data_IF_737768214220
#
_entry.id   IF_737768214220
#
_cell.length_a   1.000
_cell.length_b   1.000
_cell.length_c   1.000
_cell.angle_alpha   90.00
_cell.angle_beta   90.00
_cell.angle_gamma   90.00
#
_symmetry.space_group_name_H-M   'P 1'
#
loop_
_entity.id
_entity.type
_entity.pdbx_description
1 polymer ?
#
# COMPACT_ATOMS: atom_id res chain seq x y z
N UNK A 1 68.73 -5.96 42.00
CA UNK A 1 68.40 -6.60 43.09
C UNK A 1 67.13 -5.51 43.29
N UNK A 2 65.86 -6.06 43.11
CA UNK A 2 65.19 -7.42 43.12
C UNK A 2 64.08 -7.58 42.17
N UNK A 3 63.78 -8.60 41.82
CA UNK A 3 62.65 -9.41 41.39
C UNK A 3 61.66 -9.83 42.17
N UNK A 4 60.35 -8.92 41.22
CA UNK A 4 59.10 -9.60 42.14
C UNK A 4 58.07 -9.80 41.14
N UNK A 5 57.53 -10.81 41.07
CA UNK A 5 57.07 -12.48 40.51
C UNK A 5 55.15 -12.31 40.10
N UNK A 6 54.77 -12.26 38.78
CA UNK A 6 53.74 -13.45 38.64
C UNK A 6 52.98 -12.73 39.23
N UNK A 7 51.21 -12.89 38.43
CA UNK A 7 50.20 -13.81 38.55
C UNK A 7 49.81 -13.74 37.12
N UNK A 8 49.52 -15.39 36.76
CA UNK A 8 48.93 -15.28 35.78
C UNK A 8 47.72 -15.42 36.30
N UNK A 9 46.20 -15.04 35.06
CA UNK A 9 45.35 -15.16 35.34
C UNK A 9 44.79 -15.93 34.12
N UNK A 10 44.94 -17.00 33.82
CA UNK A 10 44.08 -17.53 32.62
C UNK A 10 42.56 -17.85 32.51
N UNK A 11 42.08 -17.25 31.16
CA UNK A 11 40.59 -18.00 31.12
C UNK A 11 40.62 -17.95 29.91
N UNK A 12 40.75 -18.71 29.50
CA UNK A 12 40.20 -19.80 28.18
C UNK A 12 38.79 -19.59 27.79
N UNK A 13 38.34 -18.71 26.59
CA UNK A 13 36.43 -19.09 26.50
C UNK A 13 36.50 -19.94 25.52
N UNK A 14 37.28 -20.94 24.92
CA UNK A 14 36.28 -21.37 23.71
C UNK A 14 35.26 -21.63 23.51
N UNK A 15 34.28 -20.77 22.87
CA UNK A 15 32.81 -21.38 22.38
C UNK A 15 32.45 -21.64 20.89
N UNK A 16 32.48 -22.30 20.38
CA UNK A 16 32.49 -22.17 18.89
C UNK A 16 31.20 -21.45 18.74
N UNK A 17 31.24 -20.90 18.18
CA UNK A 17 29.78 -20.54 17.67
C UNK A 17 29.28 -21.26 16.69
N UNK A 18 28.16 -22.43 17.54
CA UNK A 18 27.11 -22.89 16.56
C UNK A 18 26.24 -22.33 15.78
N UNK A 19 26.66 -22.44 14.21
CA UNK A 19 25.72 -22.42 13.07
C UNK A 19 24.82 -22.59 13.26
N UNK A 20 23.38 -22.03 13.11
CA UNK A 20 22.23 -22.91 13.31
C UNK A 20 21.91 -22.94 11.82
N UNK A 21 21.01 -24.03 11.85
CA UNK A 21 20.53 -24.88 10.91
C UNK A 21 19.54 -23.95 9.60
N UNK A 22 19.99 -24.62 8.57
CA UNK A 22 18.48 -23.58 7.62
C UNK A 22 17.42 -24.49 7.37
N UNK A 23 16.32 -24.37 8.18
CA UNK A 23 14.92 -24.91 8.55
C UNK A 23 13.78 -24.02 8.58
N UNK A 24 14.03 -22.54 7.93
CA UNK A 24 12.67 -22.17 8.25
C UNK A 24 12.38 -21.46 7.01
N UNK A 25 11.66 -22.33 6.13
CA UNK A 25 10.93 -21.91 4.95
C UNK A 25 9.56 -21.60 5.61
N UNK A 26 9.76 -20.04 6.15
CA UNK A 26 8.50 -19.40 7.10
C UNK A 26 7.64 -18.35 5.70
N UNK A 27 6.57 -18.88 5.49
CA UNK A 27 6.00 -18.26 3.97
C UNK A 27 5.79 -16.92 4.46
N UNK A 28 6.50 -16.54 3.40
CA UNK A 28 6.74 -14.51 3.32
C UNK A 28 5.59 -14.32 3.14
N UNK A 29 4.54 -13.80 3.31
CA UNK A 29 3.01 -13.04 2.84
C UNK A 29 3.46 -11.73 1.80
N UNK A 30 3.55 -11.87 0.56
CA UNK A 30 3.98 -10.90 -0.16
C UNK A 30 2.95 -9.90 0.02
N UNK A 31 3.50 -8.31 -0.20
CA UNK A 31 2.69 -7.63 -0.29
C UNK A 31 2.83 -7.31 -1.35
N UNK A 32 1.99 -6.33 -2.62
CA UNK A 32 1.29 -6.03 -4.16
C UNK A 32 1.47 -5.02 -4.04
N UNK A 33 2.36 -4.30 -4.41
CA UNK A 33 1.95 -2.67 -4.67
C UNK A 33 0.40 -2.13 -5.92
N UNK A 34 -0.41 -1.18 -5.51
CA UNK A 34 -1.59 -1.31 -6.54
C UNK A 34 -1.21 -0.62 -7.82
N UNK A 35 -0.17 0.31 -7.71
CA UNK A 35 0.41 0.99 -8.93
C UNK A 35 0.77 -0.11 -10.29
N UNK A 36 1.77 -0.91 -9.76
CA UNK A 36 2.59 -1.83 -10.46
C UNK A 36 2.31 -3.23 -10.85
N UNK A 37 1.44 -3.82 -9.67
CA UNK A 37 1.33 -4.97 -9.36
C UNK A 37 2.71 -6.10 -8.77
N UNK A 38 3.61 -5.55 -8.57
CA UNK A 38 4.81 -6.14 -7.89
C UNK A 38 4.89 -6.51 -6.60
N UNK A 39 5.15 -7.55 -6.34
CA UNK A 39 4.93 -8.66 -5.19
C UNK A 39 6.16 -8.46 -4.53
N UNK A 40 6.52 -7.91 -3.22
CA UNK A 40 7.61 -7.67 -2.19
C UNK A 40 7.31 -8.38 -0.74
N UNK A 41 8.20 -9.25 -0.85
CA UNK A 41 8.62 -10.42 0.35
C UNK A 41 8.09 -9.11 1.88
N UNK A 42 7.67 -9.63 2.40
CA UNK A 42 7.65 -9.20 4.32
C UNK A 42 8.49 -9.72 4.88
N UNK A 43 8.97 -9.29 5.65
CA UNK A 43 9.77 -9.37 6.92
C UNK A 43 9.18 -10.23 7.52
N UNK A 44 9.86 -10.88 8.57
CA UNK A 44 8.78 -11.48 9.86
C UNK A 44 8.54 -10.36 10.49
N UNK A 45 9.41 -9.27 11.54
CA UNK A 45 8.86 -8.36 11.78
C UNK A 45 7.99 -7.00 11.41
N UNK A 46 7.26 -8.10 10.51
CA UNK A 46 6.05 -6.76 9.52
C UNK A 46 6.38 -5.78 8.79
N UNK A 47 7.71 -5.22 8.72
CA UNK A 47 8.60 -4.23 8.66
C UNK A 47 8.87 -4.59 7.44
N UNK A 48 8.25 -3.30 6.49
CA UNK A 48 8.18 -3.14 5.17
C UNK A 48 9.08 -2.51 4.13
N UNK A 49 10.41 -2.15 5.03
CA UNK A 49 11.40 -0.95 4.21
C UNK A 49 11.43 -1.18 2.29
N UNK A 50 11.41 -2.68 1.88
CA UNK A 50 11.99 -3.05 0.74
C UNK A 50 10.21 -2.06 -0.04
N UNK A 51 9.28 -2.65 0.64
CA UNK A 51 7.74 -1.77 0.04
C UNK A 51 7.89 -0.49 0.18
N UNK A 52 8.58 0.27 1.40
CA UNK A 52 8.30 1.82 0.94
C UNK A 52 9.09 2.50 0.33
N UNK A 53 10.58 1.79 0.61
CA UNK A 53 11.25 2.29 -0.99
C UNK A 53 10.82 2.08 -2.33
N UNK A 54 10.17 0.88 -2.59
CA UNK A 54 9.78 0.49 -3.93
C UNK A 54 8.55 1.91 -3.91
N UNK A 55 7.71 1.69 -2.91
CA UNK A 55 6.29 3.16 -3.06
C UNK A 55 6.65 4.40 -3.50
N UNK A 56 7.85 4.34 -3.07
CA UNK A 56 8.74 6.00 -3.16
C UNK A 56 9.26 6.23 -4.88
N UNK A 57 9.88 4.72 -4.94
CA UNK A 57 10.23 4.55 -6.38
C UNK A 57 9.94 4.44 -7.52
N UNK A 58 8.52 4.15 -7.15
CA UNK A 58 7.29 3.45 -8.01
C UNK A 58 6.83 4.05 -9.46
N UNK A 59 7.89 3.76 -10.41
CA UNK A 59 7.62 5.05 -11.74
C UNK A 59 5.93 4.77 -12.16
N UNK A 60 5.37 3.55 -11.88
CA UNK A 60 3.85 3.79 -12.25
C UNK A 60 2.98 4.28 -11.19
N UNK A 61 3.46 4.38 -10.20
CA UNK A 61 2.61 5.81 -8.92
C UNK A 61 3.20 6.89 -9.06
N UNK A 62 4.10 7.13 -9.46
CA UNK A 62 4.87 8.68 -10.12
C UNK A 62 4.04 9.36 -11.25
N UNK A 63 4.41 8.11 -12.38
CA UNK A 63 3.78 8.66 -13.55
C UNK A 63 1.60 8.13 -13.73
N UNK A 64 1.07 8.18 -12.32
CA UNK A 64 0.02 7.94 -12.24
C UNK A 64 -1.00 9.00 -12.67
N UNK A 65 -1.47 9.01 -14.07
CA UNK A 65 -2.57 9.95 -14.44
C UNK A 65 -3.92 9.69 -13.37
N UNK A 66 -4.36 10.78 -13.17
CA UNK A 66 -5.42 10.89 -12.28
C UNK A 66 -6.70 10.96 -13.75
N UNK A 67 -7.01 9.65 -13.51
CA UNK A 67 -8.40 9.22 -14.59
C UNK A 67 -9.79 9.06 -13.84
N UNK A 68 -10.54 10.51 -14.82
CA UNK A 68 -11.30 10.82 -14.55
C UNK A 68 -12.58 10.11 -14.49
N UNK A 69 -12.63 8.96 -15.76
CA UNK A 69 -13.52 8.22 -16.07
C UNK A 69 -13.42 6.88 -14.97
N UNK A 70 -12.73 6.98 -14.67
CA UNK A 70 -12.76 5.60 -13.47
C UNK A 70 -13.20 6.09 -12.56
N UNK A 71 -13.36 7.48 -11.52
CA UNK A 71 -13.41 8.05 -10.43
C UNK A 71 -14.88 8.25 -11.02
N UNK A 72 -15.56 8.43 -11.66
CA UNK A 72 -17.11 8.77 -12.41
C UNK A 72 -17.70 7.44 -12.14
N UNK A 73 -16.78 6.44 -12.76
CA UNK A 73 -17.79 4.64 -12.68
C UNK A 73 -17.62 4.37 -11.19
N UNK A 74 -16.59 4.71 -10.32
CA UNK A 74 -16.30 4.24 -8.98
C UNK A 74 -17.74 5.22 -8.27
N UNK A 75 -17.55 6.35 -8.29
CA UNK A 75 -18.80 7.23 -7.25
C UNK A 75 -20.11 6.73 -7.98
N UNK A 76 -20.36 6.50 -8.97
CA UNK A 76 -21.47 5.93 -9.74
C UNK A 76 -21.63 4.88 -9.11
N UNK A 77 -20.91 3.72 -8.68
CA UNK A 77 -21.40 2.42 -8.46
C UNK A 77 -22.25 2.85 -6.56
N UNK A 78 -20.90 3.51 -6.11
CA UNK A 78 -20.98 4.30 -4.83
C UNK A 78 -23.07 4.50 -4.79
N UNK A 79 -23.02 5.58 -5.65
CA UNK A 79 -24.24 6.00 -5.95
C UNK A 79 -25.83 4.85 -6.05
N UNK A 80 -25.46 4.27 -6.50
CA UNK A 80 -26.31 2.74 -6.71
C UNK A 80 -26.64 1.72 -5.99
N UNK A 81 -25.29 1.47 -5.58
CA UNK A 81 -25.35 0.42 -4.57
C UNK A 81 -25.69 0.86 -2.93
N UNK A 82 -25.27 2.19 -2.40
CA UNK A 82 -26.00 2.89 -0.93
C UNK A 82 -27.00 3.61 -1.49
N UNK A 83 -27.75 3.69 -2.47
CA UNK A 83 -29.13 4.75 -2.68
C UNK A 83 -28.22 5.99 -2.56
N UNK A 84 -27.27 6.43 -2.41
CA UNK A 84 -26.67 7.93 -2.03
C UNK A 84 -27.74 8.68 -3.14
N UNK A 85 -28.00 10.19 -3.22
CA UNK A 85 -28.69 11.69 -3.68
C UNK A 85 -27.15 11.30 -4.67
N UNK A 86 -27.48 11.64 -5.99
CA UNK A 86 -26.92 12.94 -6.74
C UNK A 86 -26.38 13.92 -6.14
N UNK A 87 -27.11 14.75 -5.30
CA UNK A 87 -26.54 15.89 -4.65
C UNK A 87 -24.82 15.63 -3.95
N UNK A 88 -24.81 13.93 -3.46
CA UNK A 88 -23.79 14.05 -2.59
C UNK A 88 -22.60 14.16 -3.03
N UNK A 89 -22.48 14.18 -4.19
CA UNK A 89 -21.01 14.42 -5.06
C UNK A 89 -20.97 16.08 -4.80
N UNK A 90 -21.52 16.97 -4.20
CA UNK A 90 -21.63 18.02 -4.40
C UNK A 90 -20.95 18.96 -2.81
N UNK A 91 -21.23 18.52 -1.93
CA UNK A 91 -21.19 17.89 -0.50
C UNK A 91 -19.70 18.31 -0.41
N UNK A 92 -19.51 19.66 0.46
CA UNK A 92 -18.09 20.33 0.82
C UNK A 92 -17.25 18.72 1.37
N UNK A 93 -17.94 18.04 2.51
CA UNK A 93 -17.46 16.95 2.92
C UNK A 93 -16.32 15.93 1.82
N UNK A 94 -17.50 15.59 0.73
CA UNK A 94 -16.85 14.65 -0.29
C UNK A 94 -15.88 15.30 -1.18
N UNK A 95 -16.00 16.24 -1.32
CA UNK A 95 -15.05 16.95 -2.34
C UNK A 95 -13.85 17.81 -1.47
N UNK A 96 -14.03 17.19 -0.02
CA UNK A 96 -12.80 17.47 1.00
C UNK A 96 -12.16 16.69 0.84
N UNK A 97 -12.93 15.11 1.04
CA UNK A 97 -12.72 14.11 0.92
C UNK A 97 -11.73 13.65 -0.13
N UNK A 98 -12.50 13.98 -1.62
CA UNK A 98 -11.70 13.77 -2.50
C UNK A 98 -10.25 14.20 -2.68
N UNK A 99 -10.32 15.59 -2.48
CA UNK A 99 -9.15 16.17 -2.51
C UNK A 99 -8.22 15.85 -1.80
N UNK A 100 -7.90 15.33 -0.56
CA UNK A 100 -7.55 14.44 0.24
C UNK A 100 -6.91 13.59 -0.06
N UNK A 101 -7.65 12.70 -0.94
CA UNK A 101 -7.50 11.44 -1.48
C UNK A 101 -6.29 11.58 -2.98
N UNK A 102 -6.83 12.55 -3.58
CA UNK A 102 -5.79 13.15 -4.64
C UNK A 102 -5.85 14.31 -5.15
N UNK A 103 -4.62 15.24 -5.31
CA UNK A 103 -4.43 16.57 -5.49
C UNK A 103 -4.72 16.84 -6.55
N UNK A 104 -4.74 15.97 -7.36
CA UNK A 104 -5.42 16.10 -9.00
C UNK A 104 -6.72 15.46 -9.27
N UNK A 105 -7.68 15.58 -7.99
CA UNK A 105 -9.24 15.74 -8.76
C UNK A 105 -9.76 16.95 -9.04
N UNK A 106 -10.63 16.37 -9.97
CA UNK A 106 -11.53 17.52 -10.71
C UNK A 106 -12.53 17.26 -10.25
N UNK A 107 -13.29 18.57 -9.55
CA UNK A 107 -14.97 18.51 -9.18
C UNK A 107 -15.72 17.80 -10.15
N UNK A 108 -16.46 16.79 -9.96
CA UNK A 108 -17.20 15.92 -10.44
C UNK A 108 -18.79 16.85 -11.32
N UNK A 109 -18.89 17.87 -11.02
CA UNK A 109 -19.78 19.48 -11.50
C UNK A 109 -20.47 19.39 -12.38
N UNK A 110 -20.36 18.57 -13.77
CA UNK A 110 -20.61 18.64 -14.53
C UNK A 110 -22.06 17.58 -15.05
N UNK A 111 -22.46 16.65 -13.76
CA UNK A 111 -23.50 15.70 -14.15
C UNK A 111 -22.70 14.37 -14.13
N UNK A 112 -22.27 13.41 -13.25
CA UNK A 112 -22.63 12.03 -13.68
C UNK A 112 -23.94 12.17 -13.82
N UNK A 113 -24.21 12.52 -15.15
CA UNK A 113 -25.86 12.55 -16.11
C UNK A 113 -26.04 11.13 -15.84
N UNK A 114 -27.36 11.23 -15.34
CA UNK A 114 -27.92 9.75 -15.18
C UNK A 114 -27.83 8.54 -16.29
N UNK A 115 -27.32 9.19 -17.33
CA UNK A 115 -26.58 8.10 -18.60
C UNK A 115 -25.18 6.99 -18.08
N UNK A 116 -24.42 7.35 -17.21
CA UNK A 116 -23.87 7.30 -16.64
C UNK A 116 -24.18 6.40 -15.76
N UNK A 117 -24.83 6.45 -14.91
CA UNK A 117 -25.15 5.99 -13.87
C UNK A 117 -26.41 4.42 -14.70
N UNK A 118 -27.02 4.44 -15.44
CA UNK A 118 -28.10 3.63 -16.09
C UNK A 118 -26.47 2.96 -17.01
N UNK A 119 -26.27 3.02 -17.56
CA UNK A 119 -24.95 2.77 -18.34
C UNK A 119 -24.11 1.48 -17.54
N UNK A 120 -23.56 1.99 -16.62
CA UNK A 120 -22.88 1.04 -15.74
C UNK A 120 -24.22 0.34 -15.06
N UNK A 121 -25.72 0.23 -14.74
CA UNK A 121 -26.46 -0.62 -14.30
C UNK A 121 -26.70 -1.49 -15.33
N UNK A 122 -26.58 -1.33 -16.75
CA UNK A 122 -26.67 -2.14 -17.91
C UNK A 122 -25.85 -3.06 -17.93
N UNK A 123 -24.57 -2.68 -17.61
CA UNK A 123 -23.44 -3.26 -17.77
C UNK A 123 -23.34 -4.14 -16.65
N UNK A 124 -23.89 -4.02 -15.77
CA UNK A 124 -23.94 -5.21 -14.40
C UNK A 124 -24.77 -6.34 -14.35
N UNK A 125 -26.05 -5.99 -15.43
CA UNK A 125 -26.84 -6.79 -15.75
C UNK A 125 -26.93 -7.85 -16.58
N UNK A 126 -25.95 -7.87 -17.72
CA UNK A 126 -25.69 -8.43 -18.34
C UNK A 126 -24.46 -9.51 -17.89
N UNK A 127 -24.13 -9.47 -17.15
CA UNK A 127 -23.20 -10.84 -16.68
C UNK A 127 -23.96 -11.36 -15.81
#
# INVERSE_FOLDING_TARGET
>A
MAVIEGNEISNARDTTYERPNPEEDECLDDIECNHCKIKLAKNKDGTTIQYKIHLDGCVKRQTWTYDQAKIKEVVSYMIMIHEFLLAFTKYELFILFMKTASAHYVRLFRAIPKVDCWTSYEVEKKC
#
